data_IF_899249757783
#
_entry.id   IF_899249757783
#
_cell.length_a   1.000
_cell.length_b   1.000
_cell.length_c   1.000
_cell.angle_alpha   90.00
_cell.angle_beta   90.00
_cell.angle_gamma   90.00
#
_symmetry.space_group_name_H-M   'P 1'
#
loop_
_entity.id
_entity.type
_entity.pdbx_description
1 polymer ?
#
# COMPACT_ATOMS: atom_id res chain seq x y z
N UNK A 1 19.38 -5.41 -18.84
CA UNK A 1 18.98 -6.11 -19.59
C UNK A 1 17.51 -5.49 -19.39
N UNK A 2 16.94 -5.48 -18.23
CA UNK A 2 15.51 -5.42 -17.79
C UNK A 2 14.67 -3.90 -17.70
N UNK A 3 15.02 -3.44 -17.76
CA UNK A 3 15.17 -1.55 -17.62
C UNK A 3 15.16 -0.76 -18.88
N UNK A 4 15.77 -1.47 -19.94
CA UNK A 4 14.73 -1.61 -21.35
C UNK A 4 13.41 -2.13 -21.47
N UNK A 5 13.41 -2.89 -21.13
CA UNK A 5 12.19 -4.02 -21.09
C UNK A 5 11.19 -3.13 -20.24
N UNK A 6 11.11 -2.64 -19.23
CA UNK A 6 10.20 -1.78 -17.80
C UNK A 6 10.28 -0.59 -19.14
N UNK A 7 11.13 -0.02 -19.60
CA UNK A 7 10.95 1.32 -20.41
C UNK A 7 9.80 0.98 -21.49
N UNK A 8 9.90 0.18 -22.36
CA UNK A 8 9.90 -0.49 -23.71
C UNK A 8 8.26 -0.81 -23.05
N UNK A 9 8.04 -1.03 -22.42
CA UNK A 9 6.47 -1.56 -22.06
C UNK A 9 5.71 -0.59 -21.03
N UNK A 10 6.05 0.63 -21.28
CA UNK A 10 5.16 2.17 -20.99
C UNK A 10 5.62 2.69 -19.69
N UNK A 11 7.07 1.92 -19.23
CA UNK A 11 7.97 2.63 -17.34
C UNK A 11 7.27 1.88 -16.91
N UNK A 12 8.09 2.17 -15.19
CA UNK A 12 7.46 1.63 -14.26
C UNK A 12 5.99 2.28 -13.87
N UNK A 13 5.36 1.28 -13.01
CA UNK A 13 4.03 1.87 -12.91
C UNK A 13 4.64 1.64 -10.80
N UNK A 14 4.57 2.56 -10.34
CA UNK A 14 4.72 2.62 -8.29
C UNK A 14 3.22 2.61 -7.76
N UNK A 15 2.88 0.90 -7.47
CA UNK A 15 1.25 1.43 -7.67
C UNK A 15 0.78 1.61 -5.74
N UNK A 16 1.90 1.75 -4.95
CA UNK A 16 1.50 1.97 -3.45
C UNK A 16 2.54 3.16 -2.92
N UNK A 17 2.26 4.29 -2.31
CA UNK A 17 3.33 5.32 -1.43
C UNK A 17 2.75 5.68 -0.80
N UNK A 18 3.09 6.97 0.14
CA UNK A 18 2.73 7.65 1.08
C UNK A 18 3.53 8.81 0.46
N UNK A 19 2.76 9.92 -0.26
CA UNK A 19 4.18 11.18 -1.10
C UNK A 19 3.56 12.10 0.17
N UNK A 20 2.79 12.23 0.95
CA UNK A 20 1.86 13.30 1.37
C UNK A 20 2.84 13.87 2.86
N UNK A 21 3.67 12.76 3.28
CA UNK A 21 4.68 12.08 4.53
C UNK A 21 6.15 11.90 3.89
N UNK A 22 6.25 11.56 2.55
CA UNK A 22 7.61 11.18 2.10
C UNK A 22 8.37 12.03 2.81
N UNK A 23 10.12 11.70 2.97
CA UNK A 23 11.01 12.73 3.41
C UNK A 23 10.29 13.19 4.71
N UNK A 24 10.27 12.90 5.70
CA UNK A 24 9.70 13.49 6.81
C UNK A 24 11.02 13.01 7.95
N UNK A 25 11.72 12.24 7.88
CA UNK A 25 13.18 11.40 8.65
C UNK A 25 13.31 12.48 9.37
N UNK A 26 13.61 12.50 10.67
CA UNK A 26 14.48 13.34 11.59
C UNK A 26 15.40 12.51 12.38
N UNK A 27 16.09 12.86 13.13
CA UNK A 27 16.69 12.06 14.28
C UNK A 27 16.11 11.41 15.40
N UNK A 28 15.25 12.59 15.99
CA UNK A 28 14.12 12.13 17.08
C UNK A 28 12.94 10.64 16.15
N UNK A 29 12.69 10.88 15.34
CA UNK A 29 11.81 10.12 14.79
C UNK A 29 13.07 8.81 14.80
N UNK A 30 14.14 8.34 14.02
CA UNK A 30 15.13 7.53 14.02
C UNK A 30 15.33 7.09 15.74
N UNK A 31 15.40 7.89 16.71
CA UNK A 31 15.55 7.04 17.84
C UNK A 31 14.23 6.25 18.61
N UNK A 32 13.30 7.11 18.03
CA UNK A 32 11.90 6.71 18.39
C UNK A 32 11.37 5.20 17.97
N UNK A 33 12.22 5.01 16.31
CA UNK A 33 11.83 3.61 15.91
C UNK A 33 12.70 2.65 16.05
N UNK A 34 13.32 2.60 17.00
CA UNK A 34 14.47 1.83 17.69
C UNK A 34 13.79 0.87 18.91
N UNK A 35 12.50 1.47 19.07
CA UNK A 35 11.97 0.73 20.59
C UNK A 35 10.41 1.10 20.21
N UNK A 36 9.85 1.34 19.22
CA UNK A 36 8.46 1.89 19.29
C UNK A 36 7.64 0.62 18.23
N UNK A 37 6.05 0.48 18.86
CA UNK A 37 5.59 -0.26 18.23
C UNK A 37 4.82 0.56 17.09
N UNK A 38 4.35 -0.49 15.86
CA UNK A 38 3.60 0.00 14.91
C UNK A 38 2.40 1.45 15.49
N UNK A 39 1.50 0.88 16.39
CA UNK A 39 1.10 2.09 16.82
C UNK A 39 1.53 3.01 17.57
N UNK A 40 2.72 3.18 17.97
CA UNK A 40 3.24 4.66 18.56
C UNK A 40 3.98 5.09 17.44
N UNK A 41 4.15 4.77 16.09
CA UNK A 41 4.42 5.39 14.64
C UNK A 41 3.36 6.35 14.65
N UNK A 42 2.14 5.59 14.28
CA UNK A 42 0.92 6.03 13.83
C UNK A 42 0.55 7.21 14.45
N UNK A 43 1.33 7.03 16.26
CA UNK A 43 1.01 8.26 16.83
C UNK A 43 1.48 8.93 16.47
N UNK A 44 3.06 9.21 16.27
CA UNK A 44 4.20 9.88 15.57
C UNK A 44 3.55 10.83 14.81
N UNK A 45 2.98 9.28 13.20
CA UNK A 45 2.39 10.67 12.60
C UNK A 45 1.14 11.56 12.51
N UNK A 46 0.05 12.02 13.67
CA UNK A 46 -0.70 12.29 13.91
C UNK A 46 -0.06 13.66 13.88
N UNK A 47 1.33 13.69 15.02
CA UNK A 47 2.11 15.90 15.07
C UNK A 47 2.42 15.51 13.96
N UNK A 48 2.98 14.83 13.11
CA UNK A 48 3.47 15.81 11.82
C UNK A 48 2.39 15.92 10.82
N UNK A 49 1.39 15.39 10.97
CA UNK A 49 -0.22 15.56 9.98
C UNK A 49 -0.50 16.91 10.48
N UNK A 50 -0.70 17.15 11.93
CA UNK A 50 -1.29 18.75 12.89
C UNK A 50 -0.03 20.13 12.69
N UNK A 51 1.05 19.56 12.46
CA UNK A 51 2.09 20.85 12.18
C UNK A 51 2.30 20.92 10.86
N UNK A 52 1.60 20.18 9.70
CA UNK A 52 2.24 20.53 8.65
C UNK A 52 0.75 21.36 8.19
N UNK A 53 1.19 22.28 7.42
CA UNK A 53 0.63 23.29 6.63
C UNK A 53 0.27 22.65 4.86
N UNK A 54 -0.75 23.14 4.32
CA UNK A 54 -0.78 22.56 2.91
C UNK A 54 0.42 23.03 1.77
N UNK A 55 1.18 24.00 2.39
CA UNK A 55 2.77 23.86 1.36
C UNK A 55 3.51 23.14 1.57
N UNK A 56 3.80 22.51 3.43
CA UNK A 56 4.60 21.38 3.37
C UNK A 56 4.02 20.14 2.82
N UNK A 57 2.87 19.62 2.83
CA UNK A 57 2.30 18.41 1.91
C UNK A 57 2.73 19.04 0.42
N UNK A 58 2.00 19.67 -0.21
CA UNK A 58 2.63 20.30 -1.70
C UNK A 58 4.25 20.01 -1.75
N UNK A 59 4.82 20.68 -0.97
CA UNK A 59 6.46 20.07 -1.18
C UNK A 59 6.97 18.99 -0.98
N UNK A 60 6.16 17.99 -0.69
CA UNK A 60 6.69 16.93 0.09
C UNK A 60 6.02 15.96 -1.14
N UNK A 61 4.77 16.47 -1.79
CA UNK A 61 4.48 15.79 -3.05
C UNK A 61 5.21 16.39 -4.27
N UNK A 62 6.09 17.20 -4.23
CA UNK A 62 6.11 17.24 -5.71
C UNK A 62 7.97 16.93 -5.45
N UNK A 63 8.66 16.66 -4.55
CA UNK A 63 9.73 15.91 -4.00
C UNK A 63 9.81 14.68 -4.50
N UNK A 64 8.29 14.27 -3.94
CA UNK A 64 8.37 12.52 -4.78
C UNK A 64 8.27 12.76 -5.76
N UNK A 65 7.58 13.16 -6.47
CA UNK A 65 6.95 13.03 -8.14
C UNK A 65 8.15 13.42 -8.83
N UNK A 66 9.07 14.37 -8.16
CA UNK A 66 10.43 14.54 -9.12
C UNK A 66 11.21 13.24 -9.12
N UNK A 67 11.44 12.60 -7.60
CA UNK A 67 12.21 11.43 -7.92
C UNK A 67 11.63 10.22 -8.28
N UNK A 68 10.30 10.14 -8.72
CA UNK A 68 9.57 9.22 -9.83
C UNK A 68 9.88 9.17 -10.59
N UNK A 69 9.61 10.16 -11.40
CA UNK A 69 9.82 10.72 -12.72
C UNK A 69 11.20 10.64 -13.34
N UNK A 70 12.35 11.18 -12.72
CA UNK A 70 13.80 10.95 -12.61
C UNK A 70 14.10 9.59 -12.82
N UNK A 71 13.49 8.15 -12.16
CA UNK A 71 13.14 6.44 -12.60
C UNK A 71 13.06 6.22 -13.87
N UNK A 72 12.14 6.97 -14.58
CA UNK A 72 10.97 6.77 -15.42
C UNK A 72 9.31 6.01 -14.71
N UNK A 73 9.29 6.64 -13.46
CA UNK A 73 7.98 6.10 -13.27
C UNK A 73 6.62 6.79 -14.39
N UNK A 74 5.96 5.85 -14.75
CA UNK A 74 5.02 6.96 -15.70
C UNK A 74 3.82 6.91 -15.44
N UNK A 75 3.01 6.14 -14.20
CA UNK A 75 2.17 6.19 -13.38
C UNK A 75 2.38 5.82 -11.71
N UNK A 76 1.72 5.97 -11.13
CA UNK A 76 1.89 5.85 -9.64
C UNK A 76 0.32 6.69 -8.68
N UNK A 77 0.16 5.43 -8.24
CA UNK A 77 -0.56 5.74 -6.94
C UNK A 77 -0.72 5.89 -5.44
N UNK A 78 -0.65 7.09 -4.46
CA UNK A 78 -0.52 7.17 -3.21
C UNK A 78 -1.63 7.21 -2.98
N UNK A 79 -1.29 7.07 -1.52
CA UNK A 79 -2.63 7.15 -0.33
C UNK A 79 -2.11 8.34 0.14
N UNK A 80 -3.42 9.67 0.47
CA UNK A 80 -3.20 10.36 1.20
C UNK A 80 -3.87 10.36 2.39
N UNK A 81 -3.56 10.88 3.73
CA UNK A 81 -4.00 11.09 5.22
C UNK A 81 -5.08 11.85 4.95
N UNK A 82 -6.42 11.50 4.54
CA UNK A 82 -7.34 12.45 5.48
C UNK A 82 -8.53 12.30 6.22
N UNK A 83 -8.09 12.53 6.85
CA UNK A 83 -8.33 12.30 8.76
C UNK A 83 -8.61 13.19 9.75
N UNK A 84 -8.85 13.74 10.87
CA UNK A 84 -9.03 14.38 12.05
C UNK A 84 -7.29 15.10 11.92
N UNK A 85 -6.36 14.91 11.69
CA UNK A 85 -5.44 15.47 12.06
C UNK A 85 -4.80 16.47 10.88
N UNK A 86 -5.34 15.64 9.57
CA UNK A 86 -4.87 16.11 8.40
C UNK A 86 -5.90 17.07 7.63
N UNK A 87 -7.41 16.72 7.92
CA UNK A 87 -8.42 17.45 7.25
C UNK A 87 -8.13 17.11 5.75
N UNK A 88 -8.62 17.82 4.99
CA UNK A 88 -8.04 18.07 3.68
C UNK A 88 -6.80 18.39 2.95
N UNK A 89 -5.96 18.84 4.48
CA UNK A 89 -5.28 20.05 3.37
C UNK A 89 -4.34 19.02 2.90
N UNK A 90 -3.80 18.10 2.96
CA UNK A 90 -2.83 16.89 2.12
C UNK A 90 -4.04 16.28 0.97
N UNK A 91 -4.93 16.38 0.93
CA UNK A 91 -5.34 15.96 -0.36
C UNK A 91 -5.26 16.97 -1.37
N UNK A 92 -5.71 18.26 -0.93
CA UNK A 92 -5.97 19.49 -1.54
C UNK A 92 -4.30 19.80 -1.80
N UNK A 93 -3.18 19.73 -1.70
CA UNK A 93 -1.83 19.94 -2.08
C UNK A 93 -1.79 18.95 -2.93
N UNK A 94 -1.89 17.42 -2.83
CA UNK A 94 -1.71 16.53 -3.55
C UNK A 94 -2.56 17.01 -4.89
N UNK A 95 -3.94 17.47 -4.86
CA UNK A 95 -4.71 17.98 -5.94
C UNK A 95 -3.71 18.81 -7.11
N UNK A 96 -3.10 19.76 -6.18
CA UNK A 96 -2.47 20.91 -6.64
C UNK A 96 -0.90 20.24 -7.35
N UNK A 97 -0.23 19.42 -6.64
CA UNK A 97 0.74 18.69 -7.55
C UNK A 97 0.74 17.62 -8.64
N UNK A 98 -0.67 17.03 -8.39
CA UNK A 98 -0.88 16.22 -9.69
C UNK A 98 -1.63 16.87 -11.12
N UNK A 99 -2.15 18.49 -10.73
CA UNK A 99 -1.97 18.86 -11.64
C UNK A 99 -0.68 19.65 -12.54
N UNK A 100 -0.21 20.24 -11.53
CA UNK A 100 1.38 20.70 -11.88
C UNK A 100 2.21 19.29 -12.84
N UNK A 101 1.78 18.19 -12.13
CA UNK A 101 3.22 17.00 -13.06
C UNK A 101 2.13 16.41 -14.04
N UNK A 102 0.79 17.26 -14.48
CA UNK A 102 -0.33 16.42 -15.27
C UNK A 102 0.27 15.48 -16.47
N UNK A 103 1.65 16.31 -17.07
CA UNK A 103 2.19 16.04 -18.89
C UNK A 103 3.13 14.91 -18.19
N UNK A 104 3.64 14.51 -16.95
CA UNK A 104 4.48 13.93 -17.10
C UNK A 104 4.37 12.52 -16.39
N UNK A 105 3.25 12.81 -15.22
CA UNK A 105 3.01 11.50 -14.32
C UNK A 105 1.78 11.13 -14.17
N UNK A 106 1.09 10.23 -14.26
CA UNK A 106 -0.24 9.54 -14.17
C UNK A 106 -0.25 9.85 -12.28
N UNK A 107 -1.06 10.65 -11.76
CA UNK A 107 -1.45 10.35 -10.37
C UNK A 107 -2.63 9.61 -9.74
N UNK A 108 -2.53 8.72 -9.38
CA UNK A 108 -3.97 8.31 -8.70
C UNK A 108 -3.74 8.53 -7.07
N UNK A 109 -4.86 8.91 -6.36
CA UNK A 109 -5.48 9.32 -4.58
C UNK A 109 -5.81 7.76 -4.41
N UNK A 110 -4.90 7.60 -3.19
CA UNK A 110 -5.92 6.90 -2.01
C UNK A 110 -6.60 7.23 -0.82
N UNK A 111 -7.77 7.61 -0.56
CA UNK A 111 -7.66 8.07 0.93
C UNK A 111 -7.21 6.77 2.20
N UNK A 112 -6.35 7.51 2.79
CA UNK A 112 -5.60 6.80 4.22
C UNK A 112 -6.90 6.78 5.47
N UNK A 113 -6.51 6.00 5.77
CA UNK A 113 -7.44 5.42 7.18
C UNK A 113 -7.18 5.53 7.74
N UNK A 114 -5.91 5.43 8.53
CA UNK A 114 -5.09 5.63 9.84
C UNK A 114 -5.95 6.07 11.50
N UNK A 115 -7.41 6.37 11.29
CA UNK A 115 -8.13 6.24 12.14
C UNK A 115 -9.19 4.97 12.33
N UNK A 116 -9.33 4.23 11.32
CA UNK A 116 -10.29 4.06 10.75
C UNK A 116 -11.30 4.36 10.08
N UNK A 117 -12.64 3.58 9.93
CA UNK A 117 -13.88 3.64 9.47
C UNK A 117 -15.38 3.64 10.61
N UNK A 118 -14.74 3.25 11.64
CA UNK A 118 -15.94 3.00 12.88
C UNK A 118 -16.27 4.30 13.87
N UNK A 119 -15.18 4.66 13.91
CA UNK A 119 -15.29 5.88 14.84
C UNK A 119 -15.85 7.86 14.01
N UNK A 120 -16.94 8.29 14.67
CA UNK A 120 -18.22 8.72 13.87
C UNK A 120 -17.19 10.20 13.00
N UNK A 121 -16.10 10.73 14.14
CA UNK A 121 -15.24 11.53 13.53
C UNK A 121 -14.24 10.81 12.31
N UNK A 122 -13.36 9.67 12.47
CA UNK A 122 -13.18 9.04 10.93
C UNK A 122 -13.74 9.06 10.01
N UNK A 123 -14.86 8.87 10.68
CA UNK A 123 -16.29 8.14 9.33
C UNK A 123 -16.14 9.52 8.68
N UNK A 124 -16.28 10.89 8.78
CA UNK A 124 -16.79 11.81 8.38
C UNK A 124 -15.83 12.33 7.40
N UNK A 125 -14.50 12.12 8.09
CA UNK A 125 -13.34 12.26 6.88
C UNK A 125 -13.08 11.22 5.98
N UNK A 126 -13.22 9.72 6.12
CA UNK A 126 -13.72 8.63 5.24
C UNK A 126 -14.46 9.66 3.82
N UNK A 127 -15.88 9.62 4.19
CA UNK A 127 -16.38 9.76 3.35
C UNK A 127 -16.12 11.20 2.58
N UNK A 128 -15.49 12.00 3.21
CA UNK A 128 -14.98 13.36 2.50
C UNK A 128 -14.06 13.12 1.35
N UNK A 129 -13.35 12.04 2.24
CA UNK A 129 -11.62 11.58 0.96
C UNK A 129 -12.64 10.85 0.24
N UNK A 130 -13.78 9.74 0.60
CA UNK A 130 -14.13 8.87 -0.37
C UNK A 130 -14.39 9.65 -1.82
N UNK A 131 -15.29 10.48 -2.04
CA UNK A 131 -15.78 11.73 -2.95
C UNK A 131 -14.55 12.27 -3.87
N UNK A 132 -13.25 13.00 -3.01
CA UNK A 132 -11.99 13.40 -3.64
C UNK A 132 -11.18 12.47 -4.41
N UNK A 133 -10.79 11.56 -3.49
CA UNK A 133 -9.60 10.47 -4.26
C UNK A 133 -10.19 9.85 -5.60
N UNK A 134 -9.19 9.11 -6.15
CA UNK A 134 -9.37 7.73 -7.49
C UNK A 134 -9.64 6.66 -7.13
N UNK A 135 -9.13 6.38 -5.75
CA UNK A 135 -9.04 4.33 -5.13
C UNK A 135 -9.70 4.44 -3.36
N UNK A 136 -10.26 3.24 -3.53
CA UNK A 136 -10.76 4.03 -1.58
C UNK A 136 -9.52 2.74 -1.28
N UNK A 137 -9.42 3.66 -0.22
CA UNK A 137 -7.96 3.32 0.53
C UNK A 137 -8.62 2.78 1.71
N UNK A 138 -7.74 1.49 2.60
CA UNK A 138 -8.14 0.56 3.42
C UNK A 138 -7.26 0.12 4.61
N UNK A 139 -7.59 0.27 6.12
CA UNK A 139 -7.03 -0.21 6.85
C UNK A 139 -8.10 -0.83 8.16
N UNK A 140 -9.00 -1.78 7.93
CA UNK A 140 -9.15 -2.54 8.35
C UNK A 140 -8.77 -2.75 10.18
N UNK A 141 -7.61 -3.28 10.33
CA UNK A 141 -6.79 -3.64 10.94
C UNK A 141 -7.12 -2.43 12.31
N UNK A 142 -7.16 -1.32 12.01
CA UNK A 142 -7.47 -0.36 13.12
C UNK A 142 -8.36 -0.48 13.36
N UNK A 143 -9.28 -0.38 13.08
CA UNK A 143 -10.95 -0.56 13.42
C UNK A 143 -11.15 -2.27 14.34
N UNK A 144 -10.65 -3.30 13.83
CA UNK A 144 -10.69 -4.25 14.25
C UNK A 144 -9.73 -4.37 16.15
N UNK A 145 -8.70 -3.71 15.61
CA UNK A 145 -7.83 -3.51 17.16
C UNK A 145 -8.49 -2.59 18.12
N UNK A 146 -9.48 -1.62 17.86
CA UNK A 146 -9.56 -0.48 18.50
C UNK A 146 -11.20 -0.99 18.83
N UNK A 147 -12.00 -1.80 18.08
CA UNK A 147 -13.40 -1.89 18.57
C UNK A 147 -14.14 -3.35 18.13
N UNK A 148 -13.19 -4.02 17.79
CA UNK A 148 -13.28 -5.19 17.79
C UNK A 148 -14.55 -5.30 16.01
N UNK A 149 -14.25 -4.74 15.29
CA UNK A 149 -15.14 -4.39 14.20
C UNK A 149 -14.30 -4.33 12.50
N UNK A 150 -13.27 -5.08 12.86
CA UNK A 150 -13.00 -4.96 11.43
C UNK A 150 -13.68 -5.42 9.80
N UNK A 151 -14.46 -7.00 10.56
CA UNK A 151 -15.56 -6.81 9.82
C UNK A 151 -16.70 -6.30 9.35
N UNK A 152 -16.83 -5.45 10.11
CA UNK A 152 -18.05 -4.30 9.81
C UNK A 152 -17.57 -3.16 8.89
N UNK A 153 -16.02 -2.77 9.11
CA UNK A 153 -15.36 -1.70 8.23
C UNK A 153 -14.99 -2.24 6.85
N UNK A 154 -15.00 -3.96 6.80
CA UNK A 154 -14.92 -3.61 5.59
C UNK A 154 -15.91 -3.64 4.84
N UNK A 155 -17.01 -4.04 5.39
CA UNK A 155 -18.35 -4.27 4.63
C UNK A 155 -18.52 -2.56 4.18
N UNK A 156 -18.36 -1.45 5.33
CA UNK A 156 -18.17 -0.30 4.91
C UNK A 156 -17.23 0.52 3.43
N UNK A 157 -16.77 -0.03 3.81
CA UNK A 157 -15.55 0.26 1.92
C UNK A 157 -15.59 -0.40 1.10
N UNK A 158 -16.23 -1.25 1.06
CA UNK A 158 -16.44 -1.94 -0.01
C UNK A 158 -18.33 -1.41 -0.18
N UNK A 159 -18.70 -1.27 0.16
CA UNK A 159 -19.82 -0.45 -0.33
C UNK A 159 -19.49 0.52 -0.57
N UNK A 160 -18.95 1.74 0.21
CA UNK A 160 -18.71 3.14 -0.23
C UNK A 160 -17.84 2.63 -1.84
N UNK A 161 -17.19 2.08 -2.00
CA UNK A 161 -16.64 1.79 -3.12
C UNK A 161 -16.94 1.52 -4.26
N UNK A 162 -18.35 0.39 -3.67
CA UNK A 162 -19.11 0.36 -5.18
C UNK A 162 -19.90 1.37 -5.41
N UNK A 163 -20.49 2.23 -4.35
CA UNK A 163 -21.27 3.40 -4.32
C UNK A 163 -20.60 4.58 -5.87
N UNK A 164 -19.02 4.83 -5.33
CA UNK A 164 -18.82 5.20 -6.09
C UNK A 164 -18.31 4.59 -7.54
N UNK A 165 -18.02 3.66 -7.92
CA UNK A 165 -17.55 2.86 -9.08
C UNK A 165 -16.11 3.08 -9.17
N UNK A 166 -15.61 3.12 -7.49
CA UNK A 166 -13.80 3.59 -7.41
C UNK A 166 -13.21 1.58 -7.15
N UNK A 167 -12.31 1.39 -8.02
CA UNK A 167 -11.38 0.33 -6.98
C UNK A 167 -10.81 0.59 -5.76
N UNK A 168 -10.58 -0.33 -4.98
CA UNK A 168 -10.29 -0.83 -3.41
C UNK A 168 -8.67 -0.84 -3.23
N UNK A 169 -8.04 0.04 -2.30
CA UNK A 169 -6.88 -0.52 -2.35
C UNK A 169 -6.69 -1.15 -0.48
N UNK A 170 -6.31 -2.23 0.07
CA UNK A 170 -6.61 -2.76 1.63
C UNK A 170 -5.10 -3.41 2.02
N UNK A 171 -4.59 -2.39 2.82
CA UNK A 171 -3.29 -2.91 3.71
C UNK A 171 -4.20 -4.20 4.90
N UNK A 172 -3.58 -5.34 4.20
CA UNK A 172 -3.91 -6.68 4.96
C UNK A 172 -2.30 -7.21 5.51
N UNK A 173 -2.56 -7.93 6.35
CA UNK A 173 -1.57 -9.21 6.86
C UNK A 173 0.18 -8.10 6.76
N UNK A 174 0.05 -7.13 7.30
CA UNK A 174 0.92 -6.64 7.69
C UNK A 174 2.34 -6.80 8.68
N UNK A 175 1.72 -7.45 9.24
CA UNK A 175 3.32 -8.00 10.52
C UNK A 175 3.66 -9.42 10.34
N UNK A 176 4.90 -9.71 10.53
CA UNK A 176 6.12 -10.39 10.30
C UNK A 176 5.89 -11.76 11.54
N UNK A 177 4.22 -12.36 11.25
CA UNK A 177 4.25 -13.34 12.09
C UNK A 177 2.95 -13.91 11.53
N UNK A 178 2.50 -15.38 12.39
CA UNK A 178 1.16 -15.82 11.34
C UNK A 178 -0.09 -16.11 12.04
N UNK A 179 -0.25 -14.79 12.49
CA UNK A 179 -1.42 -14.60 13.39
C UNK A 179 -2.79 -13.70 12.32
N UNK A 180 -2.24 -13.25 11.36
CA UNK A 180 -3.24 -12.79 10.55
C UNK A 180 -3.81 -13.33 9.47
N UNK A 181 -4.80 -13.19 8.84
CA UNK A 181 -5.93 -13.71 8.23
C UNK A 181 -6.84 -13.14 7.46
N UNK A 182 -6.09 -11.29 7.27
CA UNK A 182 -6.98 -9.95 6.74
C UNK A 182 -7.30 -10.11 5.13
N UNK A 183 -6.00 -11.36 4.94
CA UNK A 183 -6.46 -11.11 3.21
C UNK A 183 -7.39 -12.29 2.63
N UNK A 184 -7.53 -13.74 3.31
CA UNK A 184 -8.12 -14.57 3.73
C UNK A 184 -9.97 -13.97 3.40
N UNK A 185 -10.11 -12.65 4.54
CA UNK A 185 -11.57 -12.05 5.12
C UNK A 185 -11.58 -11.47 4.16
N UNK A 186 -11.11 -10.16 3.20
CA UNK A 186 -10.83 -9.34 2.69
C UNK A 186 -11.55 -10.16 1.12
N UNK A 187 -11.08 -11.04 0.49
CA UNK A 187 -11.26 -12.18 -0.85
C UNK A 187 -12.90 -12.46 -0.61
N UNK A 188 -13.15 -13.21 0.90
CA UNK A 188 -14.99 -13.58 1.28
C UNK A 188 -15.47 -12.43 0.97
N UNK A 189 -15.43 -11.32 1.56
CA UNK A 189 -16.25 -10.19 1.30
C UNK A 189 -15.74 -9.32 -0.02
N UNK A 190 -14.65 -9.43 -0.63
CA UNK A 190 -15.10 -9.25 -2.08
C UNK A 190 -15.98 -9.97 -2.60
N UNK A 191 -15.82 -11.06 -2.73
CA UNK A 191 -17.24 -11.95 -3.36
C UNK A 191 -18.21 -11.84 -2.59
N UNK A 192 -18.77 -11.58 -1.47
CA UNK A 192 -19.99 -11.06 -1.06
C UNK A 192 -20.58 -10.23 -1.49
N UNK A 193 -20.21 -8.42 -1.67
CA UNK A 193 -19.96 -7.97 -1.95
C UNK A 193 -20.16 -7.77 -3.71
N UNK A 194 -19.78 -8.65 -4.66
CA UNK A 194 -19.79 -8.59 -5.96
C UNK A 194 -18.33 -7.26 -6.75
N UNK A 195 -17.44 -7.70 -5.85
CA UNK A 195 -16.53 -6.86 -6.14
C UNK A 195 -15.22 -7.34 -7.00
N UNK A 196 -15.02 -8.55 -7.46
CA UNK A 196 -14.39 -9.46 -7.80
C UNK A 196 -13.98 -8.26 -8.89
N UNK A 197 -12.34 -8.67 -9.31
CA UNK A 197 -11.62 -7.45 -10.22
C UNK A 197 -10.76 -6.03 -9.72
N UNK A 198 -11.63 -5.76 -8.61
CA UNK A 198 -11.62 -4.30 -8.17
C UNK A 198 -11.56 -4.22 -6.77
N UNK A 199 -10.88 -5.06 -6.19
CA UNK A 199 -10.21 -5.38 -4.77
C UNK A 199 -8.55 -5.30 -5.00
N UNK A 200 -7.45 -4.89 -4.37
CA UNK A 200 -6.24 -4.92 -4.34
C UNK A 200 -5.64 -5.36 -2.79
N UNK A 201 -4.98 -6.09 -2.52
CA UNK A 201 -4.19 -6.47 -1.05
C UNK A 201 -3.09 -6.22 -0.93
N UNK A 202 -2.46 -5.41 0.00
CA UNK A 202 -1.01 -4.78 -0.40
C UNK A 202 -0.63 -5.59 0.96
N UNK A 203 0.29 -5.21 0.65
CA UNK A 203 1.60 -6.24 1.58
C UNK A 203 1.44 -7.95 1.57
N UNK A 204 0.67 -8.21 2.23
CA UNK A 204 0.44 -9.78 2.60
C UNK A 204 1.67 -10.61 2.94
N UNK A 205 2.26 -9.72 3.94
CA UNK A 205 3.61 -9.97 4.68
C UNK A 205 3.66 -11.41 5.50
N UNK A 206 2.24 -11.25 6.13
CA UNK A 206 1.78 -12.65 7.03
C UNK A 206 1.69 -13.92 6.41
N UNK A 207 1.19 -13.80 5.19
CA UNK A 207 1.22 -14.84 4.58
C UNK A 207 2.38 -15.86 4.39
N UNK A 208 3.69 -15.60 3.95
CA UNK A 208 4.82 -16.07 4.21
C UNK A 208 5.11 -17.13 5.29
N UNK A 209 4.54 -16.53 6.31
CA UNK A 209 4.20 -17.11 7.50
C UNK A 209 4.10 -17.72 8.28
N UNK A 210 2.78 -18.45 6.87
CA UNK A 210 1.60 -19.63 7.17
C UNK A 210 2.29 -20.67 6.85
N UNK A 211 1.26 -21.79 7.14
CA UNK A 211 1.45 -23.05 6.93
C UNK A 211 1.25 -23.24 5.16
N UNK A 212 1.89 -24.25 4.29
CA UNK A 212 1.91 -23.94 3.01
C UNK A 212 0.33 -24.40 2.69
N UNK A 213 -0.20 -25.22 3.62
CA UNK A 213 -1.72 -25.71 3.18
C UNK A 213 -2.13 -24.48 3.46
N UNK A 214 -2.11 -24.10 4.36
CA UNK A 214 -3.30 -22.47 4.35
C UNK A 214 -2.54 -21.95 3.17
N UNK A 215 -1.32 -21.23 2.84
CA UNK A 215 -1.51 -20.46 1.50
C UNK A 215 -1.57 -21.11 0.40
N UNK A 216 -1.70 -22.25 0.37
CA UNK A 216 -2.52 -23.17 -1.10
C UNK A 216 -3.65 -22.69 -1.39
N UNK A 217 -4.52 -23.06 -0.56
CA UNK A 217 -6.08 -22.60 0.01
C UNK A 217 -6.09 -20.88 -0.43
N UNK A 218 -5.71 -20.23 0.12
CA UNK A 218 -5.92 -18.47 0.13
C UNK A 218 -5.79 -18.43 -1.24
N UNK A 219 -4.69 -18.82 -1.90
CA UNK A 219 -4.28 -18.57 -3.68
C UNK A 219 -5.52 -19.41 -4.55
N UNK A 220 -5.94 -19.78 -4.03
CA UNK A 220 -7.63 -20.40 -4.90
C UNK A 220 -8.50 -19.22 -4.43
N UNK A 221 -8.66 -19.38 -3.24
CA UNK A 221 -9.97 -18.12 -2.80
C UNK A 221 -9.15 -16.41 -3.29
N UNK A 222 -8.24 -16.34 -3.46
CA UNK A 222 -7.89 -14.87 -4.28
C UNK A 222 -8.08 -14.62 -5.64
N UNK A 223 -7.96 -16.16 -6.18
CA UNK A 223 -8.14 -16.51 -7.66
C UNK A 223 -9.89 -16.22 -7.72
N UNK A 224 -10.70 -16.62 -6.48
CA UNK A 224 -12.20 -16.66 -6.66
C UNK A 224 -12.53 -15.34 -6.86
N UNK A 225 -12.26 -14.56 -5.52
CA UNK A 225 -11.75 -13.20 -5.48
C UNK A 225 -11.69 -12.35 -7.02
N UNK A 226 -10.86 -12.71 -7.85
CA UNK A 226 -10.57 -11.76 -8.89
C UNK A 226 -9.48 -10.85 -8.13
N UNK A 227 -8.62 -11.30 -7.24
CA UNK A 227 -7.47 -10.63 -6.17
C UNK A 227 -6.08 -10.31 -6.54
N UNK A 228 -6.21 -9.13 -6.90
CA UNK A 228 -4.72 -8.48 -6.59
C UNK A 228 -3.90 -8.35 -5.67
N UNK A 229 -2.64 -8.67 -5.80
CA UNK A 229 -1.94 -7.93 -4.69
C UNK A 229 -0.99 -7.36 -5.28
N UNK A 230 -0.09 -6.04 -4.35
CA UNK A 230 0.30 -5.15 -4.28
C UNK A 230 2.00 -5.38 -3.89
N UNK A 231 2.87 -5.69 -4.06
CA UNK A 231 3.80 -6.02 -2.77
C UNK A 231 5.21 -4.98 -3.03
N UNK A 232 4.94 -4.48 -1.68
CA UNK A 232 6.28 -3.64 -1.05
C UNK A 232 7.59 -4.20 -0.40
N UNK A 233 7.80 -4.71 -1.33
CA UNK A 233 9.41 -5.39 -0.88
C UNK A 233 10.44 -4.94 0.54
N UNK A 234 10.61 -3.41 0.51
CA UNK A 234 11.14 -3.21 1.19
C UNK A 234 10.57 -3.17 2.71
N UNK A 235 9.24 -2.33 3.01
CA UNK A 235 8.32 -2.65 3.87
C UNK A 235 8.20 -4.27 4.95
N UNK A 236 8.61 -4.79 4.52
CA UNK A 236 8.39 -6.14 5.28
C UNK A 236 9.66 -5.82 6.47
N UNK A 237 10.25 -4.90 6.30
CA UNK A 237 11.66 -4.80 7.81
C UNK A 237 10.83 -3.57 8.62
N UNK A 238 9.78 -3.61 8.46
CA UNK A 238 9.25 -2.44 9.18
C UNK A 238 8.73 -3.04 10.77
N UNK A 239 8.62 -4.12 11.20
CA UNK A 239 8.03 -4.48 12.17
C UNK A 239 9.48 -5.55 12.77
N UNK A 240 9.58 -5.88 13.93
CA UNK A 240 10.13 -6.96 14.56
C UNK A 240 10.40 -8.27 13.97
N UNK A 241 11.42 -8.71 13.66
CA UNK A 241 11.25 -10.37 13.58
C UNK A 241 10.64 -11.19 14.58
N UNK A 242 9.73 -12.00 14.48
CA UNK A 242 8.92 -12.85 15.00
C UNK A 242 9.66 -13.82 15.79
N UNK A 243 9.28 -14.26 16.86
CA UNK A 243 10.15 -15.31 18.02
C UNK A 243 9.17 -16.48 17.53
N UNK A 244 8.06 -16.51 17.29
CA UNK A 244 7.08 -17.54 17.22
C UNK A 244 7.54 -18.50 16.03
N UNK A 245 8.25 -17.98 15.31
CA UNK A 245 8.86 -18.69 14.03
C UNK A 245 10.08 -19.10 14.21
N UNK A 246 10.14 -20.55 13.81
CA UNK A 246 11.32 -21.15 13.73
C UNK A 246 11.61 -21.96 12.63
N UNK A 247 13.33 -21.63 12.12
CA UNK A 247 14.06 -20.08 12.35
C UNK A 247 13.28 -19.08 11.88
N UNK A 248 13.59 -17.94 13.57
CA UNK A 248 13.40 -16.99 13.01
C UNK A 248 13.67 -16.36 12.01
N UNK A 249 13.25 -15.47 11.13
CA UNK A 249 12.82 -15.07 9.60
C UNK A 249 12.00 -13.64 9.41
N UNK A 250 12.46 -13.33 8.32
CA UNK A 250 11.44 -11.68 7.89
C UNK A 250 10.44 -12.41 7.07
N UNK A 251 9.35 -12.41 7.12
CA UNK A 251 8.54 -12.63 6.14
C UNK A 251 8.15 -11.29 4.90
N UNK A 252 7.91 -11.84 3.49
CA UNK A 252 7.62 -10.87 2.79
C UNK A 252 6.75 -11.38 2.08
N UNK A 253 6.25 -10.70 0.80
CA UNK A 253 5.11 -11.02 -0.39
C UNK A 253 5.63 -11.86 -0.88
N UNK A 254 4.76 -13.36 -0.69
CA UNK A 254 5.24 -14.42 -1.48
C UNK A 254 5.27 -14.83 -2.86
N UNK A 255 6.13 -13.77 -3.69
CA UNK A 255 5.82 -13.82 -4.88
C UNK A 255 5.84 -14.94 -5.85
N UNK A 256 6.91 -15.66 -5.26
CA UNK A 256 7.46 -16.94 -6.43
C UNK A 256 5.98 -17.92 -5.67
N UNK A 257 5.07 -18.21 -4.99
CA UNK A 257 3.82 -18.91 -5.10
C UNK A 257 3.12 -18.22 -5.81
N UNK A 258 2.77 -16.65 -5.68
CA UNK A 258 1.73 -15.66 -6.13
C UNK A 258 1.34 -16.24 -7.30
N UNK A 259 2.10 -16.08 -8.14
CA UNK A 259 2.64 -15.35 -9.70
C UNK A 259 2.53 -16.85 -10.32
N UNK A 260 2.86 -18.03 -10.07
CA UNK A 260 2.74 -19.12 -10.60
C UNK A 260 1.23 -19.76 -9.95
N UNK A 261 0.47 -19.57 -8.93
CA UNK A 261 -1.01 -19.42 -8.91
C UNK A 261 -1.40 -18.85 -9.69
N UNK A 262 -1.04 -17.83 -10.40
CA UNK A 262 -2.33 -17.13 -11.14
C UNK A 262 -2.64 -15.34 -11.07
N UNK A 263 -2.03 -15.27 -9.59
CA UNK A 263 -2.50 -13.92 -8.91
C UNK A 263 -1.64 -13.18 -9.35
N UNK A 264 -2.00 -11.93 -9.86
CA UNK A 264 -1.57 -10.38 -10.31
C UNK A 264 -1.18 -10.23 -9.07
N UNK A 265 0.44 -10.03 -9.47
CA UNK A 265 1.38 -8.87 -8.34
C UNK A 265 1.65 -7.68 -9.12
N UNK A 266 1.74 -6.87 -8.35
CA UNK A 266 2.57 -5.10 -9.00
C UNK A 266 3.21 -5.19 -7.69
N UNK A 267 3.69 -3.55 -8.06
CA UNK A 267 5.62 -3.29 -7.19
C UNK A 267 4.69 -2.15 -6.50
N UNK A 268 5.26 -1.74 -5.14
CA UNK A 268 4.57 -0.81 -4.53
C UNK A 268 6.18 -0.03 -3.78
N UNK A 269 6.30 1.54 -3.28
CA UNK A 269 7.77 1.84 -2.71
C UNK A 269 7.18 1.79 -1.17
N UNK A 270 5.65 1.71 -1.15
CA UNK A 270 5.46 2.26 0.37
C UNK A 270 5.83 3.30 0.79
N UNK A 271 6.18 3.41 2.26
CA UNK A 271 6.82 4.78 2.78
C UNK A 271 8.12 5.18 2.81
N UNK A 272 8.61 6.49 2.01
CA UNK A 272 9.88 6.61 1.69
C UNK A 272 10.35 7.48 2.55
N UNK A 273 11.72 7.37 3.66
CA UNK A 273 11.98 8.35 4.14
C UNK A 273 11.26 9.27 5.39
N UNK A 274 10.80 7.78 6.55
CA UNK A 274 9.67 9.02 7.29
C UNK A 274 9.83 7.65 8.31
N UNK A 275 8.73 7.53 9.46
CA UNK A 275 8.68 6.94 10.75
C UNK A 275 8.55 5.28 10.46
N UNK A 276 8.36 5.14 9.13
CA UNK A 276 7.54 3.97 8.80
C UNK A 276 8.97 3.14 8.44
N UNK A 277 9.37 3.57 7.21
CA UNK A 277 10.51 3.10 6.50
C UNK A 277 11.68 3.99 6.25
N UNK A 278 12.52 4.52 7.34
CA UNK A 278 13.25 5.42 7.11
C UNK A 278 14.58 5.05 5.88
N UNK A 279 14.98 3.83 5.95
CA UNK A 279 15.72 3.81 4.87
C UNK A 279 15.47 3.28 3.21
N UNK A 280 14.09 3.71 3.13
CA UNK A 280 13.77 3.79 1.62
C UNK A 280 13.40 4.87 1.28
N UNK A 281 14.38 4.82 0.01
CA UNK A 281 14.50 6.24 -0.81
C UNK A 281 13.67 6.12 -1.99
N UNK A 282 12.57 5.22 -2.13
CA UNK A 282 11.23 5.71 -3.11
C UNK A 282 12.01 4.52 -4.42
N UNK A 283 13.03 4.40 -4.60
CA UNK A 283 13.47 3.67 -5.97
C UNK A 283 13.01 2.27 -6.22
N UNK A 284 12.28 2.29 -6.89
CA UNK A 284 11.92 0.99 -7.70
C UNK A 284 12.67 -0.27 -8.50
N UNK A 285 13.89 0.19 -8.39
CA UNK A 285 14.87 -0.81 -9.12
C UNK A 285 15.54 -1.60 -7.59
N UNK A 286 15.59 -0.92 -6.58
CA UNK A 286 16.00 -1.47 -5.42
C UNK A 286 14.16 -2.20 -5.05
N UNK A 287 13.19 -1.84 -5.22
CA UNK A 287 11.88 -2.71 -4.58
C UNK A 287 12.09 -4.30 -5.48
N UNK A 288 12.70 -3.79 -6.78
CA UNK A 288 12.03 -5.03 -7.55
C UNK A 288 13.42 -5.70 -7.38
N UNK A 289 14.88 -5.31 -7.12
CA UNK A 289 15.99 -6.51 -6.71
C UNK A 289 15.81 -6.92 -5.54
N UNK A 290 14.98 -6.51 -4.58
CA UNK A 290 14.67 -6.70 -3.22
C UNK A 290 13.79 -7.63 -3.38
N UNK A 291 13.04 -7.89 -4.23
CA UNK A 291 11.27 -8.65 -4.39
C UNK A 291 11.91 -10.08 -5.50
N UNK A 292 12.67 -9.67 -6.02
CA UNK A 292 13.31 -10.94 -7.09
C UNK A 292 14.56 -11.55 -6.06
N UNK A 293 15.02 -11.11 -5.66
CA UNK A 293 16.20 -11.86 -4.84
C UNK A 293 15.69 -12.53 -3.17
N UNK A 294 15.19 -12.13 -2.70
CA UNK A 294 14.49 -12.40 -1.29
C UNK A 294 13.07 -13.49 -1.55
N UNK A 295 12.63 -13.67 -2.92
CA UNK A 295 11.64 -14.36 -3.28
C UNK A 295 11.90 -15.85 -4.25
N UNK A 296 13.99 -15.18 -4.45
CA UNK A 296 14.18 -16.20 -5.55
C UNK A 296 13.60 -16.32 -6.94
N UNK A 297 13.18 -15.73 -7.16
CA UNK A 297 11.80 -15.08 -8.39
C UNK A 297 12.78 -14.53 -9.53
N UNK A 298 13.14 -15.50 -10.86
CA UNK A 298 14.01 -14.85 -11.70
C UNK A 298 13.29 -14.75 -13.08
N UNK A 299 11.76 -14.64 -12.85
CA UNK A 299 10.98 -15.13 -14.12
C UNK A 299 10.94 -13.75 -14.80
N UNK A 300 11.83 -13.19 -16.04
CA UNK A 300 12.23 -12.04 -16.48
C UNK A 300 11.66 -11.31 -17.38
N UNK A 301 10.55 -12.13 -17.61
CA UNK A 301 8.91 -11.32 -17.86
C UNK A 301 8.26 -11.42 -17.09
N UNK A 302 8.03 -12.06 -16.03
CA UNK A 302 7.10 -11.66 -14.86
C UNK A 302 7.41 -10.47 -13.94
N UNK A 303 8.86 -10.23 -13.55
CA UNK A 303 9.09 -8.94 -13.56
C UNK A 303 9.04 -7.79 -13.87
N UNK A 304 9.19 -8.04 -15.67
CA UNK A 304 8.94 -6.97 -15.98
C UNK A 304 6.90 -6.54 -16.26
N UNK A 305 6.48 -7.52 -16.21
CA UNK A 305 4.67 -7.49 -16.25
C UNK A 305 4.52 -6.66 -14.58
N UNK A 306 5.41 -7.12 -13.71
CA UNK A 306 4.82 -6.71 -12.06
C UNK A 306 5.60 -5.21 -12.16
N UNK A 307 6.67 -4.60 -12.95
CA UNK A 307 6.74 -3.51 -12.86
C UNK A 307 6.26 -2.51 -13.55
N UNK A 308 5.34 -2.82 -14.53
CA UNK A 308 4.69 -2.29 -15.76
C UNK A 308 2.84 -2.55 -15.73
N UNK A 309 3.12 -3.37 -16.53
CA UNK A 309 1.63 -3.45 -17.19
C UNK A 309 0.56 -4.19 -15.84
N UNK A 310 0.88 -4.91 -14.71
CA UNK A 310 -0.01 -5.40 -13.78
C UNK A 310 -0.10 -4.25 -12.60
N UNK A 311 1.32 -3.45 -12.98
CA UNK A 311 1.16 -1.71 -11.63
C UNK A 311 0.02 -1.26 -12.67
N UNK A 312 -0.79 -0.98 -13.44
CA UNK A 312 -1.21 -0.23 -14.59
C UNK A 312 -2.80 -0.76 -14.59
N UNK A 313 -2.95 -2.30 -14.62
CA UNK A 313 -4.10 -2.80 -14.07
C UNK A 313 -4.46 -2.52 -12.67
N UNK A 314 -3.93 -2.40 -11.64
CA UNK A 314 -3.86 -2.38 -9.75
C UNK A 314 -4.52 -1.05 -9.64
N UNK A 315 -4.05 -0.14 -10.27
CA UNK A 315 -4.51 1.16 -10.21
C UNK A 315 -5.89 1.75 -11.06
N UNK A 316 -6.08 0.90 -12.04
CA UNK A 316 -7.22 1.06 -13.09
C UNK A 316 -7.08 2.03 -13.98
N UNK A 317 -5.96 2.12 -14.66
CA UNK A 317 -5.67 2.54 -15.39
C UNK A 317 -5.30 1.35 -16.97
N UNK A 318 -5.56 2.00 -17.78
CA UNK A 318 -5.43 0.90 -19.12
C UNK A 318 -3.96 1.10 -19.74
#
# INVERSE_FOLDING_TARGET
MIEPAIKAAGGWVNTHAHADRAYTLSPDVLELRRTCTLQQKWDALDRLKRESTEEDFYRRFCLFFENQIAQGVTALATFVDIDPQSEDRAIKAGLRAREHYKDQLIVKFANQTLKGVIHPEARKWFDIGAELVDIIGALPKRDERDYGKGDEAFDIILETAKHYGKMVHVHVDQFNESLEYETEQLCEKTIQHGMQGRVVAIHGISIAAHSRQYRQRLYKLMKEADMMMIACPTAWIDTPRSEQLVPMHNSMTPVDEMVPAGITVALGTDNVCDAMVPWNAGDMWHEMTTLATGCRFDYFDELVKIATVNGRKAIGIE
#
